data_IF_589012986839
#
_entry.id   IF_589012986839
#
_cell.length_a   1.000
_cell.length_b   1.000
_cell.length_c   1.000
_cell.angle_alpha   90.00
_cell.angle_beta   90.00
_cell.angle_gamma   90.00
#
_symmetry.space_group_name_H-M   'P 1'
#
loop_
_entity.id
_entity.type
_entity.pdbx_description
1 polymer ?
#
# COMPACT_ATOMS: atom_id res chain seq x y z
N UNK A 1 -21.93 -2.21 -4.81
CA UNK A 1 -21.35 -1.60 -5.58
C UNK A 1 -21.14 -0.10 -5.51
N UNK A 2 -20.20 -0.01 -4.69
CA UNK A 2 -20.22 1.85 -3.81
C UNK A 2 -19.08 2.46 -4.93
N UNK A 3 -19.74 3.20 -5.38
CA UNK A 3 -18.15 4.68 -5.59
C UNK A 3 -17.06 4.39 -4.58
N UNK A 4 -16.06 3.76 -5.68
CA UNK A 4 -14.61 3.22 -5.32
C UNK A 4 -14.21 5.14 -5.75
N UNK A 5 -14.44 6.47 -4.87
CA UNK A 5 -13.54 7.73 -5.27
C UNK A 5 -12.16 7.24 -4.37
N UNK A 6 -11.46 7.88 -5.17
CA UNK A 6 -9.83 7.63 -4.53
C UNK A 6 -10.00 7.80 -3.64
N UNK A 7 -9.51 7.27 -2.35
CA UNK A 7 -9.16 7.29 -1.52
C UNK A 7 -7.56 8.97 -0.93
N UNK A 8 -6.83 8.87 -1.77
CA UNK A 8 -5.93 9.47 -2.20
C UNK A 8 -4.66 9.36 -3.14
N UNK A 9 -3.66 10.14 -2.65
CA UNK A 9 -2.47 10.36 -3.82
C UNK A 9 -1.17 9.97 -2.97
N UNK A 10 -0.61 8.96 -3.35
CA UNK A 10 0.43 8.45 -2.95
C UNK A 10 1.72 9.17 -3.88
N UNK A 11 2.75 9.72 -3.23
CA UNK A 11 4.47 9.59 -3.98
C UNK A 11 5.23 8.39 -3.59
N UNK A 12 5.60 7.98 -5.34
CA UNK A 12 6.75 6.98 -5.25
C UNK A 12 8.11 7.77 -4.66
N UNK A 13 9.01 7.58 -3.97
CA UNK A 13 10.55 7.92 -3.61
C UNK A 13 10.99 6.33 -3.28
N UNK A 14 11.68 6.23 -4.06
CA UNK A 14 12.78 5.09 -4.00
C UNK A 14 11.81 3.56 -4.26
N UNK A 15 11.49 2.74 -2.98
CA UNK A 15 10.61 1.82 -3.24
C UNK A 15 9.61 2.03 -2.13
N UNK A 16 9.28 2.91 -1.56
CA UNK A 16 8.44 3.32 -1.06
C UNK A 16 7.27 4.40 -1.78
N UNK A 17 5.93 3.82 -1.39
CA UNK A 17 4.98 4.95 -1.88
C UNK A 17 4.67 6.01 -0.54
N UNK A 18 4.54 7.20 -0.24
CA UNK A 18 4.31 8.36 0.68
C UNK A 18 3.24 8.75 0.46
N UNK A 19 2.07 8.38 1.48
CA UNK A 19 0.86 9.51 1.35
C UNK A 19 1.09 10.22 2.46
N UNK A 20 1.27 11.60 1.78
CA UNK A 20 1.24 13.22 2.87
C UNK A 20 0.59 13.29 3.55
N UNK A 21 -1.05 13.35 2.72
CA UNK A 21 -2.52 13.89 3.37
C UNK A 21 -2.37 12.88 4.52
N UNK A 22 -2.65 13.20 5.75
CA UNK A 22 -2.79 12.41 6.81
C UNK A 22 -3.90 11.71 6.70
N UNK A 23 -5.33 12.27 6.32
CA UNK A 23 -7.00 12.46 6.32
C UNK A 23 -6.93 11.22 5.48
N UNK A 24 -6.41 11.40 4.20
CA UNK A 24 -6.28 9.87 3.40
C UNK A 24 -5.74 9.02 3.43
N UNK A 25 -4.35 9.48 4.41
CA UNK A 25 -3.54 8.03 5.05
C UNK A 25 -4.23 7.41 5.86
N UNK A 26 -5.37 7.96 7.20
CA UNK A 26 -6.08 7.31 8.12
C UNK A 26 -7.15 6.97 7.04
N UNK A 27 -7.92 7.38 6.10
CA UNK A 27 -9.11 6.36 5.64
C UNK A 27 -8.07 4.98 4.59
N UNK A 28 -7.23 5.42 3.76
CA UNK A 28 -6.48 3.87 3.51
C UNK A 28 -5.94 2.96 4.41
N UNK A 29 -5.73 3.71 5.38
CA UNK A 29 -5.17 2.72 6.85
C UNK A 29 -6.52 2.18 7.37
N UNK A 30 -7.56 2.80 7.38
CA UNK A 30 -8.61 2.00 8.15
C UNK A 30 -9.44 0.97 7.09
N UNK A 31 -9.37 1.21 5.85
CA UNK A 31 -10.05 0.28 4.58
C UNK A 31 -9.51 -1.01 4.62
N UNK A 32 -8.11 -1.41 5.42
CA UNK A 32 -7.33 -2.65 5.62
C UNK A 32 -6.67 -2.60 5.92
N UNK A 33 -6.23 -1.53 6.65
CA UNK A 33 -4.68 -2.01 7.86
C UNK A 33 -3.68 -2.18 6.44
N UNK A 34 -3.74 -0.82 5.73
CA UNK A 34 -2.68 -0.74 4.40
C UNK A 34 -1.54 -0.06 5.39
N UNK A 35 -0.71 0.06 5.25
CA UNK A 35 0.55 0.55 5.05
C UNK A 35 0.91 1.13 6.43
N UNK A 36 2.08 1.43 7.36
CA UNK A 36 2.66 2.00 8.14
C UNK A 36 2.80 3.56 8.58
N UNK A 37 1.82 4.58 9.54
CA UNK A 37 2.36 5.71 9.85
C UNK A 37 3.74 5.59 10.26
N UNK A 38 4.07 7.09 9.44
CA UNK A 38 5.89 7.30 10.21
C UNK A 38 5.81 7.46 11.62
N UNK A 39 7.11 6.89 11.58
CA UNK A 39 7.31 6.89 13.24
C UNK A 39 6.76 6.76 14.83
N UNK A 40 5.52 5.69 14.12
CA UNK A 40 5.01 6.26 15.74
C UNK A 40 4.07 4.43 15.49
N UNK A 41 3.75 3.64 16.54
CA UNK A 41 3.48 2.42 16.89
C UNK A 41 2.31 2.24 15.83
N UNK A 42 1.96 0.80 15.57
CA UNK A 42 0.65 0.45 15.04
C UNK A 42 -0.42 1.57 15.98
N UNK A 43 -1.39 2.33 15.05
CA UNK A 43 -2.36 2.58 15.44
C UNK A 43 -3.58 1.54 15.72
N UNK A 44 -4.21 1.79 16.72
CA UNK A 44 -5.27 1.09 16.95
C UNK A 44 -6.61 1.69 16.03
N UNK A 45 -7.49 0.31 15.38
CA UNK A 45 -8.78 1.07 14.30
C UNK A 45 -8.74 2.01 14.40
N UNK A 46 -9.57 2.48 15.69
CA UNK A 46 -10.30 4.23 16.23
C UNK A 46 -9.50 5.03 16.46
N UNK A 47 -7.85 4.68 16.63
CA UNK A 47 -7.18 5.68 16.78
C UNK A 47 -6.89 6.56 15.36
N UNK A 48 -6.81 8.11 15.33
CA UNK A 48 -6.82 8.76 14.50
C UNK A 48 -4.67 8.59 13.97
N UNK A 49 -4.08 9.34 13.13
CA UNK A 49 -3.05 10.02 13.12
C UNK A 49 -2.79 10.67 12.13
N UNK A 50 -1.58 12.13 12.54
CA UNK A 50 -1.67 12.69 11.47
C UNK A 50 -0.17 13.05 11.71
N UNK A 51 0.39 11.71 10.84
CA UNK A 51 1.65 11.84 10.27
C UNK A 51 1.44 11.03 8.90
N UNK A 52 2.39 11.11 7.83
CA UNK A 52 1.76 10.47 6.86
C UNK A 52 2.05 8.50 6.83
N UNK A 53 1.64 8.32 5.63
CA UNK A 53 1.18 6.76 5.53
C UNK A 53 2.36 6.39 4.78
N UNK A 54 3.27 5.37 4.97
CA UNK A 54 3.84 4.55 4.15
C UNK A 54 3.40 3.38 3.20
N UNK A 55 3.35 3.27 2.36
CA UNK A 55 3.12 1.90 1.66
C UNK A 55 4.09 1.51 1.21
N UNK A 56 4.54 -0.05 1.49
CA UNK A 56 5.40 -0.83 0.08
C UNK A 56 4.81 -0.71 -1.33
N UNK A 57 5.81 -1.28 -2.19
CA UNK A 57 5.36 -1.52 -3.33
C UNK A 57 3.99 -2.67 -3.39
N UNK A 58 3.96 -3.79 -2.80
CA UNK A 58 2.62 -4.73 -2.58
C UNK A 58 1.74 -4.15 -2.25
N UNK A 59 1.41 -2.98 -1.60
CA UNK A 59 0.35 -2.55 -1.21
C UNK A 59 0.25 -1.47 -2.05
N UNK A 60 1.30 -0.62 -2.64
CA UNK A 60 0.94 0.33 -3.54
C UNK A 60 0.32 0.19 -4.74
N UNK A 61 0.87 -1.27 -5.33
CA UNK A 61 0.53 -1.95 -6.66
C UNK A 61 -1.18 -2.40 -6.20
N UNK A 62 -1.31 -2.80 -5.40
CA UNK A 62 -2.43 -3.16 -5.25
C UNK A 62 -3.86 -2.23 -4.83
N UNK A 63 -3.85 -0.88 -4.10
CA UNK A 63 -4.32 -0.02 -4.00
C UNK A 63 -4.60 0.88 -5.59
N UNK A 64 -3.62 0.94 -6.35
CA UNK A 64 -3.61 1.39 -7.38
C UNK A 64 -4.55 1.04 -8.86
N UNK A 65 -3.84 -0.67 -8.57
CA UNK A 65 -4.95 -1.58 -9.52
C UNK A 65 -6.32 -1.46 -9.52
N UNK A 66 -6.95 -1.33 -8.19
CA UNK A 66 -8.40 -1.09 -7.38
C UNK A 66 -8.59 0.28 -7.42
N UNK A 67 -8.14 1.22 -8.12
CA UNK A 67 -8.21 2.38 -8.16
C UNK A 67 -8.61 3.41 -6.77
N UNK A 68 -7.92 3.04 -5.78
CA UNK A 68 -8.45 3.06 -4.26
C UNK A 68 -7.24 4.05 -4.23
N UNK A 69 -6.39 4.79 -4.76
CA UNK A 69 -4.69 5.57 -4.97
C UNK A 69 -4.96 6.17 -6.47
N UNK A 70 -4.23 7.12 -6.57
CA UNK A 70 -3.23 7.72 -7.22
C UNK A 70 -1.68 7.59 -7.10
N UNK A 71 -1.03 7.27 -7.91
CA UNK A 71 0.44 7.54 -8.11
C UNK A 71 1.34 8.91 -8.57
N UNK A 72 2.26 9.18 -7.99
CA UNK A 72 2.75 10.60 -9.12
C UNK A 72 4.26 9.81 -8.29
N UNK A 73 5.32 10.23 -9.51
CA UNK A 73 6.82 9.91 -9.54
C UNK A 73 7.50 11.65 -8.24
N UNK A 74 7.60 10.77 -7.70
CA UNK A 74 8.61 12.01 -5.89
C UNK A 74 8.91 13.05 -6.83
N UNK A 75 10.29 13.01 -7.70
CA UNK A 75 10.69 14.04 -8.23
C UNK A 75 10.26 14.75 -9.54
N UNK A 76 9.55 14.34 -10.50
CA UNK A 76 8.72 14.73 -11.70
C UNK A 76 7.46 15.14 -11.42
N UNK A 77 6.86 14.60 -10.43
CA UNK A 77 5.67 15.01 -9.72
C UNK A 77 4.31 13.88 -11.03
N UNK A 78 4.86 13.30 -12.06
CA UNK A 78 3.86 12.58 -13.35
C UNK A 78 3.05 11.54 -12.70
N UNK A 79 1.91 11.28 -13.68
CA UNK A 79 1.19 10.03 -13.08
C UNK A 79 2.53 9.15 -13.47
N UNK A 80 2.21 8.21 -12.14
CA UNK A 80 3.01 6.40 -12.09
C UNK A 80 1.60 5.69 -12.28
N UNK A 81 1.92 4.52 -13.31
CA UNK A 81 0.85 3.52 -14.23
C UNK A 81 1.07 2.35 -13.31
N UNK A 82 0.50 1.14 -13.24
CA UNK A 82 0.86 -0.15 -13.05
C UNK A 82 1.79 -0.86 -13.35
N UNK A 83 2.23 -0.29 -14.45
CA UNK A 83 3.81 -0.93 -15.00
C UNK A 83 4.60 -0.69 -14.54
N UNK A 84 4.92 1.18 -14.24
CA UNK A 84 6.01 1.12 -13.52
C UNK A 84 6.35 0.41 -12.06
N UNK A 85 5.54 0.67 -11.33
CA UNK A 85 5.30 -0.16 -9.86
C UNK A 85 5.46 -1.19 -9.98
N UNK A 86 4.63 -2.27 -10.55
CA UNK A 86 5.33 -3.42 -11.18
C UNK A 86 6.88 -3.87 -11.43
N UNK A 87 7.59 -2.78 -12.43
CA UNK A 87 9.08 -3.04 -12.63
C UNK A 87 9.74 -3.12 -11.58
N UNK A 88 9.10 -1.82 -10.80
CA UNK A 88 9.99 -1.39 -9.32
C UNK A 88 9.98 -2.72 -8.42
N UNK A 89 8.71 -3.18 -8.39
CA UNK A 89 8.72 -4.12 -7.31
C UNK A 89 9.29 -5.65 -7.88
N UNK A 90 9.56 -5.55 -9.02
CA UNK A 90 10.11 -7.12 -9.40
C UNK A 90 11.68 -6.76 -9.12
N UNK A 91 12.48 -5.60 -9.37
CA UNK A 91 13.39 -5.16 -9.14
C UNK A 91 13.98 -5.42 -7.57
N UNK A 92 12.93 -4.75 -6.99
CA UNK A 92 13.12 -5.04 -5.81
C UNK A 92 12.89 -6.33 -5.03
N UNK A 93 12.42 -6.99 -5.14
CA UNK A 93 11.98 -8.37 -4.61
C UNK A 93 12.25 -9.18 -5.43
N UNK A 94 12.06 -10.33 -5.10
CA UNK A 94 13.28 -12.15 -5.84
C UNK A 94 11.34 -12.58 -5.58
N UNK A 95 10.77 -12.95 -6.60
CA UNK A 95 10.05 -14.00 -7.07
C UNK A 95 8.64 -12.76 -6.59
N UNK A 96 9.16 -11.27 -6.34
CA UNK A 96 7.45 -10.47 -6.36
C UNK A 96 5.59 -11.01 -7.46
N UNK A 97 6.33 -11.56 -8.49
CA UNK A 97 4.91 -11.81 -9.40
C UNK A 97 3.69 -12.91 -8.75
N UNK A 98 4.96 -13.60 -8.06
CA UNK A 98 4.12 -15.18 -7.37
C UNK A 98 3.33 -14.55 -6.46
N UNK A 99 4.14 -14.13 -5.50
CA UNK A 99 3.81 -13.20 -4.26
C UNK A 99 2.74 -12.42 -4.22
N UNK A 100 2.73 -11.64 -5.02
CA UNK A 100 2.12 -10.70 -5.16
C UNK A 100 -0.08 -11.26 -5.90
N UNK A 101 0.72 -12.65 -6.51
CA UNK A 101 -0.88 -13.06 -6.83
C UNK A 101 -1.72 -14.22 -5.61
N UNK A 102 -0.67 -14.22 -4.95
CA UNK A 102 -1.27 -14.70 -3.11
C UNK A 102 -1.52 -13.52 -2.69
N UNK A 103 -0.74 -12.58 -2.30
CA UNK A 103 -1.07 -11.11 -1.72
C UNK A 103 -2.95 -10.81 -2.19
N UNK A 104 -2.99 -10.64 -3.66
CA UNK A 104 -4.20 -10.10 -4.07
C UNK A 104 -5.76 -11.12 -3.96
N UNK A 105 -5.18 -12.49 -4.52
CA UNK A 105 -5.98 -13.27 -3.95
C UNK A 105 -6.63 -13.73 -2.49
N UNK A 106 -5.52 -13.12 -1.27
CA UNK A 106 -5.73 -13.51 0.14
C UNK A 106 -6.72 -11.40 0.25
N UNK A 107 -6.55 -11.22 -0.53
CA UNK A 107 -7.03 -9.13 -0.23
C UNK A 107 -8.49 -9.22 -0.84
N UNK A 108 -8.58 -9.87 -2.17
CA UNK A 108 -9.64 -10.08 -2.58
C UNK A 108 -10.68 -11.02 -1.65
N UNK A 109 -10.47 -11.56 -1.04
CA UNK A 109 -11.18 -12.34 0.04
C UNK A 109 -11.39 -11.97 1.14
N UNK A 110 -10.65 -10.64 1.46
CA UNK A 110 -10.89 -10.08 3.00
C UNK A 110 -9.85 -9.76 3.77
N UNK A 111 -9.14 -10.64 3.93
CA UNK A 111 -8.02 -10.36 4.64
C UNK A 111 -7.43 -9.80 5.08
N UNK A 112 -6.60 -9.19 6.28
CA UNK A 112 -5.48 -8.53 6.25
C UNK A 112 -4.13 -9.06 6.17
N UNK A 113 -3.65 -8.44 5.11
CA UNK A 113 -2.49 -9.39 4.58
C UNK A 113 -1.61 -7.85 5.06
N UNK A 114 0.06 -8.87 5.88
CA UNK A 114 1.18 -8.19 6.53
C UNK A 114 2.18 -8.72 5.84
N UNK A 115 3.47 -8.22 6.16
CA UNK A 115 4.67 -8.94 6.12
C UNK A 115 4.86 -9.75 7.32
N UNK A 116 5.25 -10.85 6.70
CA UNK A 116 5.41 -12.43 7.20
C UNK A 116 7.20 -12.86 8.07
N UNK A 117 7.98 -11.39 7.92
CA UNK A 117 8.98 -11.85 8.37
C UNK A 117 9.46 -11.80 9.75
N UNK A 118 8.57 -11.48 10.90
CA UNK A 118 8.69 -12.13 11.85
C UNK A 118 8.79 -13.68 12.66
N UNK A 119 7.93 -14.21 11.57
CA UNK A 119 7.35 -15.31 11.57
C UNK A 119 8.22 -16.61 10.64
N UNK A 120 9.05 -15.99 9.61
CA UNK A 120 9.89 -16.89 8.77
C UNK A 120 8.73 -16.93 7.73
N UNK A 121 8.22 -16.50 7.20
CA UNK A 121 6.74 -16.35 6.49
C UNK A 121 7.30 -15.03 5.50
N UNK A 122 6.64 -15.11 4.08
CA UNK A 122 6.16 -14.11 3.10
C UNK A 122 5.19 -12.97 3.86
N UNK A 123 4.19 -13.71 4.28
CA UNK A 123 3.00 -12.94 5.28
C UNK A 123 2.44 -13.43 6.57
N UNK A 124 1.91 -12.87 6.94
CA UNK A 124 1.19 -13.21 8.30
C UNK A 124 -0.15 -12.36 7.59
N UNK A 125 -1.36 -13.26 7.64
CA UNK A 125 -2.51 -13.21 7.24
C UNK A 125 -3.69 -12.84 8.90
N UNK A 126 -4.63 -11.99 8.63
CA UNK A 126 -5.38 -11.79 9.76
C UNK A 126 -6.90 -12.02 9.30
#
# INVERSE_FOLDING_TARGET
MEDASALGQAELIGTRLIVWDHKAGVGIYRSGFFGKPVGIPKPKPDQDFEVPLLLDLMEGLYLLEHKRIGVVDGRSKKPVGKAVLLKAARETYRGFSAAYQVYKDLREKGYVVTPGIKFGADFAVY
#
